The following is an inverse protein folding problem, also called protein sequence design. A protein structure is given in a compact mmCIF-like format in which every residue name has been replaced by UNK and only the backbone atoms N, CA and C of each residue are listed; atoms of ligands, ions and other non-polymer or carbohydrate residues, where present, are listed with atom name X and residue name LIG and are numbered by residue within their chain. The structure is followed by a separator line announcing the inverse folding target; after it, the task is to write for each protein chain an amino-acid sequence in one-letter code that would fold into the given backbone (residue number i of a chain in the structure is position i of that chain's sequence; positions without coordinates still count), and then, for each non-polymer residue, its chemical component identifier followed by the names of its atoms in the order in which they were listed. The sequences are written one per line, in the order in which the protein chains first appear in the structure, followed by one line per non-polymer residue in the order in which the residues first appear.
data_IF_546802401735
#
_entry.id   IF_546802401735
#
_cell.length_a   1.000
_cell.length_b   1.000
_cell.length_c   1.000
_cell.angle_alpha   90.00
_cell.angle_beta   90.00
_cell.angle_gamma   90.00
#
_symmetry.space_group_name_H-M   'P 1'
#
loop_
_entity.id
_entity.type
_entity.pdbx_description
1 polymer ?
#
# COMPACT_ATOMS: atom_id res chain seq x y z
N UNK A 1 -4.27 21.98 -3.25
CA UNK A 1 -4.27 20.58 -3.04
C UNK A 1 -3.20 19.99 -3.40
N UNK A 2 -2.39 19.45 -2.45
CA UNK A 2 -0.78 19.16 -3.02
C UNK A 2 -0.83 17.60 -3.51
N UNK A 3 -0.46 17.40 -4.78
CA UNK A 3 -0.57 16.07 -5.43
C UNK A 3 0.45 15.57 -5.30
N UNK A 4 0.53 14.32 -4.36
CA UNK A 4 1.51 13.72 -3.94
C UNK A 4 1.06 12.80 -5.47
N UNK A 5 2.22 12.46 -6.16
CA UNK A 5 2.70 10.87 -7.73
C UNK A 5 2.94 10.20 -6.62
N UNK A 6 2.59 8.60 -7.29
CA UNK A 6 3.09 7.62 -6.54
C UNK A 6 3.33 6.89 -7.48
N UNK A 7 4.78 6.36 -7.66
CA UNK A 7 4.84 5.35 -8.29
C UNK A 7 5.41 4.34 -7.86
N UNK A 8 4.77 2.92 -8.09
CA UNK A 8 4.77 1.78 -7.51
C UNK A 8 5.73 1.16 -8.76
N UNK A 9 6.55 0.48 -8.36
CA UNK A 9 7.35 -0.69 -8.93
C UNK A 9 7.68 -1.67 -8.42
N UNK A 10 7.58 -3.24 -9.39
CA UNK A 10 8.04 -4.46 -9.01
C UNK A 10 8.79 -4.85 -9.32
N UNK A 11 9.77 -5.43 -8.39
CA UNK A 11 11.19 -6.24 -9.42
C UNK A 11 11.20 -7.16 -9.46
N UNK A 12 10.98 -8.09 -10.31
CA UNK A 12 11.31 -9.29 -10.75
C UNK A 12 12.55 -9.80 -11.16
N UNK A 13 12.80 -11.13 -10.95
CA UNK A 13 14.55 -11.89 -10.36
C UNK A 13 14.65 -12.17 -12.18
N UNK A 14 14.34 -11.98 -13.33
CA UNK A 14 14.57 -11.90 -14.63
C UNK A 14 13.44 -10.96 -15.75
N UNK A 15 14.33 -10.81 -16.90
CA UNK A 15 13.49 -10.69 -17.87
C UNK A 15 12.15 -11.26 -18.25
N UNK A 16 13.12 -12.99 -18.44
CA UNK A 16 11.91 -13.74 -19.02
C UNK A 16 10.66 -13.95 -17.72
N UNK A 17 11.07 -13.89 -16.58
CA UNK A 17 9.77 -14.38 -15.52
C UNK A 17 9.14 -12.64 -15.67
N UNK A 18 9.40 -11.66 -15.91
CA UNK A 18 8.64 -10.35 -16.49
C UNK A 18 7.26 -10.56 -17.72
N UNK A 19 8.45 -11.05 -18.19
CA UNK A 19 7.87 -11.42 -19.54
C UNK A 19 6.34 -12.44 -19.22
N UNK A 20 6.65 -13.31 -18.43
CA UNK A 20 5.44 -14.64 -18.71
C UNK A 20 4.49 -13.96 -17.61
N UNK A 21 4.84 -13.25 -16.57
CA UNK A 21 3.95 -12.72 -15.50
C UNK A 21 2.96 -11.66 -16.66
N UNK A 22 3.29 -10.79 -17.52
CA UNK A 22 2.93 -9.89 -17.72
C UNK A 22 2.19 -10.49 -18.82
N UNK A 23 2.46 -11.71 -19.61
CA UNK A 23 1.33 -12.93 -21.01
C UNK A 23 0.06 -13.19 -20.20
N UNK A 24 0.42 -13.79 -18.20
CA UNK A 24 -0.43 -14.42 -17.83
C UNK A 24 -1.32 -13.13 -17.07
N UNK A 25 -1.07 -11.94 -16.65
CA UNK A 25 -1.66 -11.05 -16.04
C UNK A 25 -2.73 -10.69 -17.45
N UNK A 26 -2.40 -10.57 -18.56
CA UNK A 26 -2.83 -10.48 -19.76
C UNK A 26 -4.07 -10.75 -20.19
N UNK A 27 -3.78 -12.55 -20.32
CA UNK A 27 -4.48 -13.47 -20.27
C UNK A 27 -5.61 -13.18 -18.93
N UNK A 28 -5.39 -13.33 -17.73
CA UNK A 28 -6.27 -13.18 -16.55
C UNK A 28 -7.37 -12.11 -17.06
N UNK A 29 -6.73 -11.15 -17.64
CA UNK A 29 -7.33 -9.64 -17.54
C UNK A 29 -8.62 -10.03 -18.50
N UNK A 30 -8.31 -10.52 -20.18
CA UNK A 30 -8.95 -10.94 -20.79
C UNK A 30 -9.73 -11.92 -20.53
N UNK A 31 -9.73 -12.91 -19.51
CA UNK A 31 -10.73 -13.95 -19.38
C UNK A 31 -11.51 -13.43 -17.98
N UNK A 32 -11.22 -12.37 -17.41
CA UNK A 32 -12.17 -12.05 -16.55
C UNK A 32 -12.96 -10.51 -17.29
N UNK A 33 -13.03 -10.28 -18.55
CA UNK A 33 -14.26 -9.95 -19.04
C UNK A 33 -15.10 -10.25 -19.47
N UNK A 34 -15.19 -11.69 -19.90
CA UNK A 34 -16.09 -12.26 -20.28
C UNK A 34 -16.69 -13.28 -19.45
N UNK A 35 -17.82 -13.13 -18.98
CA UNK A 35 -18.81 -13.91 -17.71
C UNK A 35 -18.23 -15.03 -17.90
N UNK A 36 -18.55 -16.43 -19.07
CA UNK A 36 -18.48 -17.24 -19.03
C UNK A 36 -16.66 -17.87 -18.59
N UNK A 37 -15.75 -16.92 -18.58
CA UNK A 37 -14.40 -17.38 -18.21
C UNK A 37 -14.62 -16.73 -17.02
N UNK A 38 -14.76 -15.57 -16.25
CA UNK A 38 -14.63 -15.20 -14.93
C UNK A 38 -14.96 -16.13 -14.13
N UNK A 39 -16.63 -16.71 -14.45
CA UNK A 39 -16.68 -18.03 -13.78
C UNK A 39 -15.74 -19.19 -13.63
N UNK A 40 -14.85 -19.45 -14.66
CA UNK A 40 -13.73 -20.60 -14.51
C UNK A 40 -12.70 -19.92 -13.55
N UNK A 41 -12.13 -18.82 -13.60
CA UNK A 41 -11.19 -18.17 -12.98
C UNK A 41 -11.43 -18.07 -11.60
N UNK A 42 -13.26 -17.97 -11.26
CA UNK A 42 -13.57 -18.13 -9.62
C UNK A 42 -13.68 -19.22 -9.06
N UNK A 43 -13.98 -20.25 -10.22
CA UNK A 43 -14.36 -22.03 -9.70
C UNK A 43 -13.10 -22.27 -9.10
N UNK A 44 -12.13 -22.18 -10.17
CA UNK A 44 -10.44 -23.04 -10.37
C UNK A 44 -9.24 -22.13 -10.09
N UNK A 45 -9.35 -20.97 -8.84
CA UNK A 45 -8.38 -20.11 -8.47
C UNK A 45 -6.78 -20.89 -8.61
N UNK A 46 -6.67 -22.06 -8.01
CA UNK A 46 -5.77 -22.93 -7.83
C UNK A 46 -5.08 -23.25 -9.35
N UNK A 47 -5.85 -23.88 -9.86
CA UNK A 47 -5.33 -24.12 -11.65
C UNK A 47 -5.05 -22.91 -12.22
N UNK A 48 -6.12 -21.80 -12.68
CA UNK A 48 -5.71 -20.34 -13.31
C UNK A 48 -4.20 -19.79 -12.54
N UNK A 49 -4.14 -19.99 -11.42
CA UNK A 49 -2.97 -19.67 -10.42
C UNK A 49 -1.76 -20.75 -10.20
N UNK A 50 -1.75 -21.15 -11.11
CA UNK A 50 -0.62 -22.34 -11.23
C UNK A 50 -0.47 -22.50 -9.42
N UNK A 51 -1.22 -23.30 -8.72
CA UNK A 51 -1.11 -22.96 -7.37
C UNK A 51 -0.67 -22.01 -6.32
N UNK A 52 -0.51 -20.66 -7.10
CA UNK A 52 -0.38 -19.65 -6.45
C UNK A 52 -1.27 -19.21 -5.15
N UNK A 53 -2.42 -19.29 -5.87
CA UNK A 53 -3.69 -18.97 -4.83
C UNK A 53 -4.76 -20.56 -4.87
N UNK A 54 -5.52 -20.21 -3.75
CA UNK A 54 -6.28 -21.14 -3.23
C UNK A 54 -7.37 -21.05 -2.83
N UNK A 55 -8.75 -21.50 -2.93
CA UNK A 55 -9.65 -21.38 -2.81
C UNK A 55 -9.74 -21.27 -1.13
N UNK A 56 -9.34 -22.35 -0.43
CA UNK A 56 -9.07 -22.35 1.00
C UNK A 56 -8.15 -21.19 2.00
N UNK A 57 -7.54 -20.09 0.81
CA UNK A 57 -6.46 -19.45 1.25
C UNK A 57 -5.38 -20.29 1.76
N UNK A 58 -4.18 -19.35 2.70
CA UNK A 58 -2.98 -19.69 2.80
C UNK A 58 -3.73 -20.35 4.55
N UNK A 59 -2.99 -21.30 4.73
CA UNK A 59 -2.87 -21.72 6.30
C UNK A 59 -2.23 -20.63 6.95
N UNK A 60 -2.42 -20.96 8.32
CA UNK A 60 -2.10 -20.08 9.43
C UNK A 60 -0.68 -19.91 9.04
N UNK A 61 -0.09 -21.00 9.07
CA UNK A 61 2.35 -21.10 9.24
C UNK A 61 2.20 -20.16 7.73
N UNK A 62 1.35 -20.34 6.69
CA UNK A 62 1.97 -19.73 5.62
C UNK A 62 1.45 -17.96 6.14
N UNK A 63 0.55 -17.56 6.87
CA UNK A 63 0.44 -15.97 7.28
C UNK A 63 1.30 -15.29 8.41
N UNK A 64 1.65 -16.72 9.41
CA UNK A 64 2.28 -16.57 10.42
C UNK A 64 4.35 -16.14 10.04
N UNK A 65 4.38 -16.96 8.94
CA UNK A 65 5.58 -16.64 8.36
C UNK A 65 5.85 -15.59 7.41
N UNK A 66 4.81 -15.08 6.80
CA UNK A 66 4.98 -14.17 5.79
C UNK A 66 5.28 -12.69 6.29
N UNK A 67 6.11 -11.49 5.94
CA UNK A 67 6.26 -10.64 6.02
C UNK A 67 5.76 -9.54 4.77
N UNK A 68 6.03 -8.14 4.61
CA UNK A 68 6.19 -7.64 3.87
C UNK A 68 7.14 -6.34 4.75
N UNK A 69 8.04 -5.89 3.35
CA UNK A 69 8.62 -4.61 3.41
C UNK A 69 8.21 -3.47 2.33
N UNK A 70 8.16 -2.38 3.03
CA UNK A 70 7.91 -1.25 1.83
C UNK A 70 8.61 -0.05 1.66
N UNK A 71 9.18 0.28 0.67
CA UNK A 71 10.12 1.29 0.43
C UNK A 71 9.96 2.87 0.27
N UNK A 72 9.26 3.63 0.81
CA UNK A 72 9.39 5.29 0.56
C UNK A 72 9.86 6.13 -0.22
N UNK A 73 10.12 6.33 -1.38
CA UNK A 73 11.26 7.51 -1.58
C UNK A 73 10.44 8.58 -1.61
N UNK A 74 10.42 9.43 -0.77
CA UNK A 74 10.05 11.62 -1.52
C UNK A 74 11.44 12.15 -1.69
N UNK A 75 10.75 12.29 -2.78
CA UNK A 75 11.36 14.00 -3.50
C UNK A 75 10.29 15.40 -2.48
N UNK A 76 10.99 15.92 -2.27
CA UNK A 76 10.49 17.59 -2.13
C UNK A 76 11.14 18.48 -2.10
N UNK A 77 10.74 19.73 -0.95
CA UNK A 77 11.17 20.98 -0.84
C UNK A 77 11.72 21.18 0.67
N UNK A 78 12.54 21.89 0.84
CA UNK A 78 13.22 22.32 2.24
C UNK A 78 12.20 23.37 2.98
N UNK A 79 11.84 24.56 2.04
CA UNK A 79 11.61 25.41 2.50
C UNK A 79 9.44 25.27 2.12
N UNK A 80 8.68 26.01 2.76
CA UNK A 80 7.74 25.73 3.03
C UNK A 80 7.04 27.15 2.33
N UNK A 81 6.25 26.98 1.09
CA UNK A 81 5.36 28.17 0.65
C UNK A 81 4.19 28.38 1.58
N UNK A 82 3.53 29.15 0.58
CA UNK A 82 2.03 29.52 1.77
C UNK A 82 0.93 28.96 0.50
N UNK A 83 -0.23 28.54 1.22
CA UNK A 83 -1.34 27.96 0.85
C UNK A 83 -1.72 28.11 -0.77
N UNK A 84 -1.50 27.36 -1.78
CA UNK A 84 -1.59 27.87 -3.15
C UNK A 84 -0.33 28.16 -4.44
N UNK A 85 0.57 28.59 -3.37
CA UNK A 85 1.94 28.88 -4.35
C UNK A 85 2.88 27.79 -4.64
N UNK A 86 3.33 27.52 -5.44
CA UNK A 86 3.95 26.44 -6.48
C UNK A 86 5.33 26.95 -6.31
N UNK A 87 6.28 26.19 -5.76
CA UNK A 87 7.87 25.93 -5.64
C UNK A 87 8.36 25.87 -7.82
N UNK A 88 8.85 26.55 -7.76
CA UNK A 88 9.58 27.22 -9.03
C UNK A 88 10.90 26.29 -9.19
N UNK A 89 11.54 25.99 -8.26
CA UNK A 89 12.87 24.98 -8.13
C UNK A 89 12.43 23.88 -8.51
N UNK A 90 13.39 23.12 -8.94
CA UNK A 90 13.13 21.51 -8.96
C UNK A 90 13.24 20.66 -7.14
N UNK A 91 12.62 20.22 -6.59
CA UNK A 91 12.80 18.93 -5.66
C UNK A 91 14.30 19.06 -4.91
N UNK A 92 14.55 19.70 -3.68
CA UNK A 92 15.76 19.96 -2.95
C UNK A 92 16.28 19.06 -1.83
N UNK A 93 14.73 18.43 -1.41
CA UNK A 93 15.11 17.20 -0.55
C UNK A 93 14.75 15.89 -0.66
N UNK A 94 15.34 15.10 -0.21
CA UNK A 94 15.26 13.69 -0.39
C UNK A 94 14.79 13.18 1.32
N UNK A 95 13.97 12.01 1.12
CA UNK A 95 13.54 11.21 2.13
C UNK A 95 13.54 9.58 2.22
N UNK A 96 13.94 8.52 2.63
CA UNK A 96 13.43 7.33 2.26
C UNK A 96 12.99 6.82 3.99
N UNK A 97 11.65 6.46 3.80
CA UNK A 97 11.03 5.54 4.47
C UNK A 97 10.84 4.19 4.92
N UNK A 98 11.46 3.42 5.49
CA UNK A 98 11.07 1.94 5.27
C UNK A 98 9.47 1.72 6.25
N UNK A 99 9.11 0.74 5.51
CA UNK A 99 7.73 0.20 5.99
C UNK A 99 7.65 -1.16 6.90
N UNK A 100 7.46 -1.83 7.83
CA UNK A 100 7.85 -3.15 7.57
C UNK A 100 6.61 -3.72 8.49
N UNK A 101 6.42 -4.69 8.09
CA UNK A 101 4.66 -5.01 8.59
C UNK A 101 4.96 -7.09 8.62
N UNK A 102 4.04 -7.61 8.86
CA UNK A 102 3.46 -8.89 9.12
C UNK A 102 2.94 -9.30 7.56
N UNK A 103 2.53 -10.22 7.65
CA UNK A 103 1.57 -10.82 6.32
C UNK A 103 0.59 -9.34 5.81
N UNK A 104 1.09 -9.19 4.40
CA UNK A 104 0.31 -7.99 3.68
C UNK A 104 -1.29 -8.38 3.77
N UNK A 105 -1.52 -9.18 3.70
CA UNK A 105 -2.85 -9.70 2.71
C UNK A 105 -4.17 -9.75 3.96
N UNK A 106 -4.14 -10.29 4.41
CA UNK A 106 -4.82 -10.60 6.43
C UNK A 106 -4.19 -9.95 7.41
N UNK A 107 -3.26 -10.44 7.88
CA UNK A 107 -2.65 -9.02 9.02
C UNK A 107 -2.71 -7.76 9.24
N UNK A 108 -1.85 -7.10 8.27
CA UNK A 108 -1.52 -5.77 8.04
C UNK A 108 -2.66 -5.02 7.66
N UNK A 109 -3.55 -5.67 6.31
CA UNK A 109 -4.64 -5.06 5.89
C UNK A 109 -5.66 -4.40 6.77
N UNK A 110 -6.11 -6.01 7.47
CA UNK A 110 -6.90 -5.63 8.57
C UNK A 110 -6.79 -4.91 10.31
N UNK A 111 -5.72 -5.19 10.06
CA UNK A 111 -4.63 -3.39 11.00
C UNK A 111 -5.19 -2.69 10.30
N UNK A 112 -4.73 -2.22 9.26
CA UNK A 112 -4.84 -0.94 8.61
C UNK A 112 -6.32 -0.55 8.87
N UNK A 113 -7.46 -0.96 8.63
CA UNK A 113 -8.83 -1.38 8.70
C UNK A 113 -9.30 -1.04 9.66
N UNK A 114 -8.88 -1.33 10.93
CA UNK A 114 -9.13 -1.15 12.32
C UNK A 114 -8.49 -0.13 12.78
N UNK A 115 -7.27 -0.32 12.61
CA UNK A 115 -6.88 1.38 13.09
C UNK A 115 -6.96 2.33 12.69
N UNK A 116 -7.65 2.36 11.70
CA UNK A 116 -8.19 3.29 10.87
C UNK A 116 -10.15 4.03 11.35
N UNK A 117 -10.30 3.03 11.59
CA UNK A 117 -12.04 2.58 12.24
C UNK A 117 -11.79 3.63 13.66
N UNK A 118 -10.87 2.88 14.38
CA UNK A 118 -10.82 3.51 15.64
C UNK A 118 -10.15 4.84 15.68
N UNK A 119 -9.51 4.97 15.19
CA UNK A 119 -8.78 6.64 14.62
C UNK A 119 -10.26 7.64 14.30
N UNK A 120 -10.77 6.91 13.70
CA UNK A 120 -12.07 8.17 12.99
C UNK A 120 -13.14 8.12 14.11
N UNK A 121 -13.08 6.89 15.11
CA UNK A 121 -14.65 6.73 15.91
C UNK A 121 -13.94 7.96 17.01
N UNK A 122 -12.58 7.81 17.67
CA UNK A 122 -11.78 8.31 19.21
C UNK A 122 -11.04 9.88 19.00
N UNK A 123 -10.16 9.64 17.65
CA UNK A 123 -10.23 11.20 17.28
C UNK A 123 -10.38 11.88 16.68
N UNK A 124 -11.49 11.75 16.15
CA UNK A 124 -12.55 12.20 15.11
C UNK A 124 -11.92 13.95 15.17
N UNK A 125 -11.95 14.91 16.73
CA UNK A 125 -11.44 16.12 17.09
C UNK A 125 -10.00 16.29 16.19
N UNK A 126 -9.09 15.31 15.96
CA UNK A 126 -7.68 15.58 15.53
C UNK A 126 -8.03 15.63 13.91
N UNK A 127 -9.19 15.36 13.08
CA UNK A 127 -9.17 15.09 11.79
C UNK A 127 -9.57 16.38 11.56
N UNK A 128 -9.38 16.71 10.09
CA UNK A 128 -10.00 18.04 9.09
C UNK A 128 -11.21 18.13 9.78
N UNK A 129 -11.44 19.59 10.28
CA UNK A 129 -13.21 19.94 9.71
C UNK A 129 -13.71 20.12 8.60
N UNK A 130 -15.28 20.23 8.32
CA UNK A 130 -16.05 20.73 7.46
C UNK A 130 -16.13 19.50 6.45
N UNK A 131 -15.91 18.00 6.78
CA UNK A 131 -16.52 17.30 6.22
C UNK A 131 -15.81 17.41 5.24
N UNK A 132 -16.34 15.70 4.39
CA UNK A 132 -16.35 15.66 2.54
C UNK A 132 -15.11 14.10 2.63
N UNK A 133 -14.44 14.40 2.11
CA UNK A 133 -13.34 12.98 1.51
C UNK A 133 -11.70 13.44 1.71
N UNK A 134 -11.43 12.88 2.60
CA UNK A 134 -9.95 12.82 2.83
C UNK A 134 -8.75 11.68 2.46
N UNK A 135 -7.83 11.95 2.03
CA UNK A 135 -6.85 10.92 2.09
C UNK A 135 -6.28 10.90 3.58
N UNK A 136 -6.07 9.55 3.38
CA UNK A 136 -5.76 9.08 4.62
C UNK A 136 -4.64 9.66 5.52
N UNK A 137 -3.11 10.21 4.51
CA UNK A 137 -2.42 11.71 5.05
C UNK A 137 -2.72 12.83 5.34
N UNK A 138 -4.15 13.07 4.60
CA UNK A 138 -4.78 14.58 5.70
C UNK A 138 -5.72 13.91 6.89
N UNK A 139 -6.75 12.95 6.42
CA UNK A 139 -7.00 12.81 7.77
C UNK A 139 -6.33 12.34 9.20
N UNK A 140 -5.06 11.58 8.74
CA UNK A 140 -4.62 11.20 9.63
C UNK A 140 -3.50 11.66 10.48
N UNK A 141 -2.95 12.67 9.72
CA UNK A 141 -1.56 13.15 9.85
C UNK A 141 -1.41 13.85 11.58
N UNK A 142 -2.22 14.22 12.22
CA UNK A 142 -2.12 14.76 13.50
C UNK A 142 -3.19 13.42 14.51
N UNK A 143 -3.46 12.73 14.11
CA UNK A 143 -3.67 10.94 15.26
C UNK A 143 -3.07 10.38 15.40
N UNK A 144 -3.08 9.54 16.48
CA UNK A 144 -2.49 8.52 16.94
C UNK A 144 -2.25 7.47 15.99
N UNK A 145 -2.62 6.77 14.60
CA UNK A 145 -2.72 6.20 13.88
C UNK A 145 -1.92 5.03 13.58
N UNK A 146 -0.31 5.90 14.06
CA UNK A 146 0.69 5.19 13.74
C UNK A 146 1.07 4.04 14.96
N UNK A 147 0.61 4.54 16.22
CA UNK A 147 0.84 4.15 17.56
C UNK A 147 -0.21 2.60 17.67
N UNK A 148 -1.30 2.90 16.72
CA UNK A 148 -2.32 1.77 16.30
C UNK A 148 -1.48 0.70 15.59
N UNK A 149 -0.77 1.46 14.45
CA UNK A 149 -0.27 0.20 13.62
C UNK A 149 0.88 -0.64 14.26
N UNK A 150 1.23 -0.07 14.94
CA UNK A 150 2.61 -0.64 15.47
C UNK A 150 2.12 -2.02 16.86
N UNK A 151 0.97 -1.71 17.37
CA UNK A 151 0.50 -2.62 17.91
C UNK A 151 0.24 -3.82 17.51
N UNK A 152 -0.26 -4.02 15.88
CA UNK A 152 -0.44 -5.17 14.67
C UNK A 152 1.27 -5.06 14.04
N UNK A 153 2.36 -4.46 14.68
CA UNK A 153 3.61 -4.57 13.88
C UNK A 153 3.83 -4.49 12.41
N UNK A 154 3.15 -3.36 12.05
CA UNK A 154 3.36 -2.45 11.42
C UNK A 154 4.04 -1.08 11.97
N UNK A 155 5.36 -1.05 11.05
CA UNK A 155 6.37 -0.32 11.90
C UNK A 155 6.48 0.74 10.76
N UNK A 156 7.02 2.23 11.01
CA UNK A 156 7.72 3.23 9.71
C UNK A 156 9.07 3.85 10.44
N UNK A 157 9.92 3.75 9.94
CA UNK A 157 11.88 4.43 10.26
C UNK A 157 12.01 5.08 9.16
N UNK A 158 12.58 6.27 9.24
CA UNK A 158 13.45 7.06 8.28
C UNK A 158 14.81 6.48 8.26
N UNK A 159 14.90 5.85 6.89
CA UNK A 159 16.61 5.47 7.06
C UNK A 159 17.09 6.64 6.43
N UNK A 160 18.61 7.31 7.05
CA UNK A 160 19.23 8.79 7.22
C UNK A 160 18.87 8.96 5.42
N UNK A 161 18.99 10.14 4.94
CA UNK A 161 18.61 10.42 3.37
C UNK A 161 20.61 10.39 3.79
N UNK A 162 21.28 9.66 2.52
CA UNK A 162 22.83 10.42 1.91
C UNK A 162 22.90 11.57 1.68
N UNK A 163 23.71 12.65 2.21
CA UNK A 163 23.65 14.12 1.94
C UNK A 163 23.40 14.20 0.34
#
# INVERSE_FOLDING_TARGET
MVMAFVETYIRLKSLLWAVLLTLWLTIFFIMAKFEATRKILQKYPDICSFNMFKNSGPTEEQIKQASFTYWFFGEGWSDKLSPGEQHKSHPNKKMIVRCDGPDAGYIATSACIISAALTVLFEADKMPHGGGVFTTASAFKKTSIYERLEKFGVTFKTVESAV
#
